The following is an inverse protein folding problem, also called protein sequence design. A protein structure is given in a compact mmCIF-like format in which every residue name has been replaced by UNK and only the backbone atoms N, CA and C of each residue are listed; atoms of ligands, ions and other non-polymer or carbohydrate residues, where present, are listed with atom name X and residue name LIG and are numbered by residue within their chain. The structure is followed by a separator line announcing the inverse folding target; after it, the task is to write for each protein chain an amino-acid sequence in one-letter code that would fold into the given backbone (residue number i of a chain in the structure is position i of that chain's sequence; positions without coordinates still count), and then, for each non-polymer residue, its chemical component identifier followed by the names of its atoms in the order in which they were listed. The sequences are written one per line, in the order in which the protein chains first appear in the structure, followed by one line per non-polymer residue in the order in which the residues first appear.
data_IF_053999613593
#
_entry.id   IF_053999613593
#
_cell.length_a   1.000
_cell.length_b   1.000
_cell.length_c   1.000
_cell.angle_alpha   90.00
_cell.angle_beta   90.00
_cell.angle_gamma   90.00
#
_symmetry.space_group_name_H-M   'P 1'
#
loop_
_entity.id
_entity.type
_entity.pdbx_description
1 polymer ?
#
# COMPACT_ATOMS: atom_id res chain seq x y z
N UNK A 1 -8.94 22.68 88.02
CA UNK A 1 -9.32 22.88 86.88
C UNK A 1 -10.21 23.54 86.09
N UNK A 2 -9.51 24.87 85.41
CA UNK A 2 -10.34 25.74 85.36
C UNK A 2 -11.39 25.22 83.65
N UNK A 3 -12.50 25.89 83.63
CA UNK A 3 -13.54 25.91 82.86
C UNK A 3 -12.86 26.29 81.19
N UNK A 4 -12.01 27.24 81.19
CA UNK A 4 -11.53 27.74 79.99
C UNK A 4 -10.54 26.61 79.07
N UNK A 5 -9.47 25.66 79.77
CA UNK A 5 -9.14 24.89 79.56
C UNK A 5 -10.13 23.54 78.73
N UNK A 6 -11.60 23.44 78.83
CA UNK A 6 -11.66 22.37 78.63
C UNK A 6 -13.14 23.08 77.06
N UNK A 7 -12.42 23.96 76.88
CA UNK A 7 -13.43 24.83 75.87
C UNK A 7 -12.18 24.54 74.55
N UNK A 8 -10.80 24.84 74.76
CA UNK A 8 -10.09 25.07 74.00
C UNK A 8 -9.82 23.97 73.35
N UNK A 9 -10.27 22.34 74.17
CA UNK A 9 -9.75 21.34 74.10
C UNK A 9 -11.04 20.60 72.82
N UNK A 10 -11.89 20.79 72.75
CA UNK A 10 -13.29 21.04 72.04
C UNK A 10 -12.76 21.56 70.47
N UNK A 11 -12.21 22.57 70.13
CA UNK A 11 -11.83 23.79 69.39
C UNK A 11 -11.05 22.49 68.15
N UNK A 12 -9.86 22.25 69.08
CA UNK A 12 -8.94 21.90 68.24
C UNK A 12 -9.28 20.48 67.67
N UNK A 13 -9.69 19.27 68.27
CA UNK A 13 -10.54 17.79 68.02
C UNK A 13 -11.67 18.24 66.82
N UNK A 14 -12.73 19.36 66.64
CA UNK A 14 -13.20 19.95 65.37
C UNK A 14 -12.90 20.29 64.49
N UNK A 15 -11.53 20.77 64.42
CA UNK A 15 -10.61 21.39 63.33
C UNK A 15 -9.96 20.39 62.43
N UNK A 16 -9.67 19.37 63.43
CA UNK A 16 -8.97 18.11 62.91
C UNK A 16 -9.76 17.27 61.99
N UNK A 17 -10.90 17.27 62.25
CA UNK A 17 -12.03 16.23 62.05
C UNK A 17 -12.30 16.88 60.29
N UNK A 18 -12.12 18.52 60.20
CA UNK A 18 -13.28 18.83 59.20
C UNK A 18 -11.69 18.89 58.05
N UNK A 19 -10.46 19.38 58.84
CA UNK A 19 -9.34 18.80 57.68
C UNK A 19 -8.88 17.77 57.48
N UNK A 20 -9.73 16.70 57.75
CA UNK A 20 -9.09 15.31 57.36
C UNK A 20 -10.31 14.85 56.25
N UNK A 21 -11.51 15.63 56.75
CA UNK A 21 -12.40 15.31 55.41
C UNK A 21 -12.17 16.17 54.15
N UNK A 22 -11.65 16.93 54.37
CA UNK A 22 -11.44 18.22 53.06
C UNK A 22 -10.19 17.55 52.35
N UNK A 23 -9.23 16.55 52.96
CA UNK A 23 -8.26 16.85 52.40
C UNK A 23 -8.56 15.30 51.65
N UNK A 24 -9.44 14.49 51.88
CA UNK A 24 -10.22 12.93 51.56
C UNK A 24 -10.91 13.51 50.31
N UNK A 25 -11.78 14.53 50.42
CA UNK A 25 -12.80 14.83 49.64
C UNK A 25 -11.90 15.54 47.99
N UNK A 26 -10.77 16.09 48.51
CA UNK A 26 -10.10 16.57 47.61
C UNK A 26 -8.99 15.66 46.73
N UNK A 27 -8.90 14.64 47.48
CA UNK A 27 -8.09 13.15 47.00
C UNK A 27 -9.27 12.50 46.24
N UNK A 28 -10.69 12.81 46.38
CA UNK A 28 -11.18 11.14 45.24
C UNK A 28 -11.71 12.35 44.54
N UNK A 29 -11.48 13.79 44.35
CA UNK A 29 -11.88 14.71 43.19
C UNK A 29 -10.65 14.80 42.21
N UNK A 30 -9.83 14.56 42.97
CA UNK A 30 -8.59 14.32 41.95
C UNK A 30 -8.45 13.00 40.91
N UNK A 31 -8.55 11.84 41.83
CA UNK A 31 -8.91 10.31 41.09
C UNK A 31 -10.16 10.28 40.35
N UNK A 32 -11.02 11.48 40.49
CA UNK A 32 -12.51 11.31 39.40
C UNK A 32 -11.94 12.04 38.17
N UNK A 33 -10.82 13.21 38.27
CA UNK A 33 -10.53 13.57 36.97
C UNK A 33 -9.33 13.21 36.36
N UNK A 34 -8.44 11.97 36.67
CA UNK A 34 -7.58 11.32 35.92
C UNK A 34 -7.64 11.55 34.69
N UNK A 35 -7.59 11.47 33.27
CA UNK A 35 -7.83 11.00 32.24
C UNK A 35 -7.83 9.53 32.54
N UNK A 36 -9.08 9.07 31.68
CA UNK A 36 -9.06 7.50 31.29
C UNK A 36 -7.65 7.30 30.15
N UNK A 37 -6.95 6.49 31.00
CA UNK A 37 -5.96 5.45 30.34
C UNK A 37 -6.70 4.16 29.14
N UNK A 38 -6.33 4.80 27.99
CA UNK A 38 -7.36 3.98 26.99
C UNK A 38 -6.92 2.30 27.07
N UNK A 39 -5.62 1.97 28.30
CA UNK A 39 -5.23 0.29 28.28
C UNK A 39 -6.01 0.32 28.91
N UNK A 40 -6.35 0.77 29.69
CA UNK A 40 -7.89 0.19 30.99
C UNK A 40 -8.72 -0.56 30.21
N UNK A 41 -9.23 -0.13 29.54
CA UNK A 41 -10.20 -0.82 28.54
C UNK A 41 -10.23 -2.22 27.84
N UNK A 42 -8.74 -2.01 27.08
CA UNK A 42 -8.22 -3.12 26.11
C UNK A 42 -7.61 -4.56 26.94
N UNK A 43 -6.19 -3.85 28.38
CA UNK A 43 -5.79 -4.67 28.71
C UNK A 43 -4.48 -5.24 28.33
N UNK A 44 -4.26 -6.58 28.73
CA UNK A 44 -3.09 -7.51 27.67
C UNK A 44 -3.14 -6.84 26.05
N UNK A 45 -4.42 -6.69 25.60
CA UNK A 45 -4.97 -6.87 23.90
C UNK A 45 -4.31 -5.61 23.91
N UNK A 46 -3.96 -4.51 24.40
CA UNK A 46 -3.78 -2.68 23.58
C UNK A 46 -2.04 -3.28 23.67
N UNK A 47 -2.12 -2.37 22.34
CA UNK A 47 -0.84 -2.16 21.78
C UNK A 47 -0.21 -0.50 21.15
N UNK A 48 0.80 -0.08 21.94
CA UNK A 48 1.01 1.25 21.42
C UNK A 48 1.62 1.47 19.93
N UNK A 49 1.06 2.18 19.09
CA UNK A 49 1.74 2.74 17.61
C UNK A 49 3.00 2.31 17.77
N UNK A 50 3.98 2.84 18.03
CA UNK A 50 5.19 2.76 18.69
C UNK A 50 5.88 1.39 18.61
N UNK A 51 5.08 0.38 19.21
CA UNK A 51 5.58 -1.31 19.63
C UNK A 51 5.51 -1.79 17.97
N UNK A 52 4.71 -1.46 16.90
CA UNK A 52 4.77 -1.89 15.36
C UNK A 52 5.95 -0.96 14.90
N UNK A 53 6.97 -0.62 15.37
CA UNK A 53 7.88 0.33 14.42
C UNK A 53 9.33 -1.18 14.66
N UNK A 54 9.59 -1.81 15.66
CA UNK A 54 10.59 -2.88 15.39
C UNK A 54 10.07 -4.00 14.46
N UNK A 55 8.93 -4.71 14.91
CA UNK A 55 8.47 -5.93 14.33
C UNK A 55 8.68 -5.79 12.63
N UNK A 56 9.24 -6.69 11.93
CA UNK A 56 8.98 -6.88 10.31
C UNK A 56 7.53 -6.81 10.47
N UNK A 57 7.20 -6.18 8.84
CA UNK A 57 5.74 -6.29 8.41
C UNK A 57 5.04 -7.33 8.60
N UNK A 58 5.67 -8.48 8.11
CA UNK A 58 5.19 -9.54 7.89
C UNK A 58 4.78 -10.17 9.28
N UNK A 59 5.35 -10.09 10.37
CA UNK A 59 5.23 -10.46 11.63
C UNK A 59 4.00 -9.62 12.06
N UNK A 60 3.75 -8.81 11.96
CA UNK A 60 2.87 -7.73 11.88
C UNK A 60 1.43 -7.93 11.48
N UNK A 61 1.77 -8.38 10.32
CA UNK A 61 0.50 -8.84 9.63
C UNK A 61 -0.21 -10.17 10.04
N UNK A 62 0.86 -11.32 10.19
CA UNK A 62 0.29 -12.68 10.80
C UNK A 62 0.24 -12.47 12.42
N UNK A 63 0.49 -11.42 13.53
CA UNK A 63 -0.34 -11.26 14.66
C UNK A 63 -1.42 -10.73 15.11
N UNK A 64 -2.25 -11.04 15.78
CA UNK A 64 -3.54 -10.61 15.63
C UNK A 64 -3.76 -9.67 16.70
N UNK A 65 -2.85 -9.93 17.61
CA UNK A 65 -2.45 -8.31 18.64
C UNK A 65 -2.22 -6.80 17.71
N UNK A 66 -1.05 -7.53 17.06
CA UNK A 66 -0.52 -6.25 16.09
C UNK A 66 -0.71 -6.25 15.32
N UNK A 67 -2.10 -6.39 14.19
CA UNK A 67 -2.86 -6.50 13.27
C UNK A 67 -4.15 -5.75 13.35
N UNK A 68 -4.53 -5.94 14.98
CA UNK A 68 -5.52 -5.07 15.01
C UNK A 68 -4.93 -3.73 14.73
N UNK A 69 -3.95 -3.30 15.75
CA UNK A 69 -3.49 -1.70 15.95
C UNK A 69 -2.53 -1.16 14.71
N UNK A 70 -2.70 -2.20 13.58
CA UNK A 70 -1.50 -1.70 12.43
C UNK A 70 -3.08 -1.40 11.10
N UNK A 71 -4.01 -1.84 11.31
CA UNK A 71 -5.60 -2.16 10.74
C UNK A 71 -6.15 -0.37 10.83
N UNK A 72 -6.24 -0.21 11.95
CA UNK A 72 -6.86 0.89 13.23
C UNK A 72 -5.75 2.40 12.67
N UNK A 73 -4.69 2.15 13.07
CA UNK A 73 -3.55 3.25 12.81
C UNK A 73 -3.26 3.21 10.85
N UNK A 74 -3.10 2.15 10.09
CA UNK A 74 -2.83 2.33 8.89
C UNK A 74 -4.08 3.29 8.41
N UNK A 75 -5.85 2.65 8.44
CA UNK A 75 -6.51 3.68 7.79
C UNK A 75 -6.05 4.39 7.93
N UNK A 76 -6.02 4.88 9.37
CA UNK A 76 -5.60 6.82 9.43
C UNK A 76 -4.88 7.42 8.30
N UNK A 77 -3.22 6.56 8.58
CA UNK A 77 -2.44 7.23 7.71
C UNK A 77 -2.88 6.81 6.14
N UNK A 78 -3.65 6.00 5.51
CA UNK A 78 -4.34 6.13 4.20
C UNK A 78 -4.80 6.95 3.86
N UNK A 79 -6.09 7.60 5.22
CA UNK A 79 -6.64 8.41 4.65
C UNK A 79 -6.25 10.03 4.27
N UNK A 80 -5.00 10.20 5.58
CA UNK A 80 -4.17 11.62 5.26
C UNK A 80 -2.99 11.76 4.02
N UNK A 81 -2.68 10.22 3.68
CA UNK A 81 -1.51 10.29 2.92
C UNK A 81 -1.52 9.80 1.94
N UNK A 82 -2.49 8.94 1.52
CA UNK A 82 -2.90 7.76 0.38
C UNK A 82 -4.30 8.07 -0.54
N UNK A 83 -5.71 8.32 0.12
CA UNK A 83 -6.41 8.28 -0.35
C UNK A 83 -6.64 9.54 -1.13
N UNK A 84 -6.41 10.68 -1.33
CA UNK A 84 -5.96 11.55 -2.63
C UNK A 84 -6.04 11.34 -4.10
N UNK A 85 -4.47 10.09 -3.83
CA UNK A 85 -4.68 9.14 -5.20
C UNK A 85 -5.42 8.43 -5.34
N UNK A 86 -5.30 7.83 -4.61
CA UNK A 86 -5.94 6.05 -4.57
C UNK A 86 -7.30 5.81 -3.91
N UNK A 87 -8.17 6.96 -4.00
CA UNK A 87 -9.48 6.83 -3.82
C UNK A 87 -9.59 6.69 -2.30
N UNK A 88 -10.74 6.77 -1.23
CA UNK A 88 -10.78 6.98 -0.18
C UNK A 88 -11.70 5.19 0.05
N UNK A 89 -12.19 4.63 -1.05
CA UNK A 89 -12.22 3.23 -1.49
C UNK A 89 -11.54 2.45 -1.66
N UNK A 90 -9.93 2.67 -1.94
CA UNK A 90 -9.10 2.11 -2.35
C UNK A 90 -8.91 1.36 -3.85
N UNK A 91 -9.85 2.30 -4.38
CA UNK A 91 -10.60 1.59 -5.91
C UNK A 91 -9.65 2.36 -6.81
N UNK A 92 -8.73 3.32 -6.44
CA UNK A 92 -7.94 4.40 -7.48
C UNK A 92 -9.12 5.65 -8.25
N UNK A 93 -8.30 6.30 -8.70
CA UNK A 93 -8.49 7.35 -9.22
C UNK A 93 -8.94 7.28 -11.16
N UNK A 94 -9.62 7.36 -11.84
CA UNK A 94 -9.65 6.74 -13.47
C UNK A 94 -8.47 8.19 -13.52
N UNK A 95 -9.20 9.16 -13.51
CA UNK A 95 -8.45 10.39 -14.21
C UNK A 95 -7.44 10.73 -13.39
N UNK A 96 -6.50 10.09 -12.85
CA UNK A 96 -5.19 10.09 -12.27
C UNK A 96 -4.61 8.39 -12.71
N UNK A 97 -5.11 7.92 -13.28
CA UNK A 97 -4.73 6.66 -13.95
C UNK A 97 -4.08 5.80 -12.54
N UNK A 98 -3.87 6.54 -11.31
CA UNK A 98 -3.77 5.76 -9.85
C UNK A 98 -4.38 3.99 -9.96
N UNK A 99 -3.84 2.87 -9.83
CA UNK A 99 -4.38 1.76 -9.46
C UNK A 99 -5.57 1.81 -8.35
N UNK A 100 -5.98 0.68 -8.49
CA UNK A 100 -7.30 -0.39 -7.73
C UNK A 100 -6.42 -1.03 -6.89
N UNK A 101 -6.07 -0.60 -5.38
CA UNK A 101 -5.69 -1.33 -4.76
C UNK A 101 -6.50 -2.32 -3.64
N UNK A 102 -7.33 -2.89 -4.43
CA UNK A 102 -8.22 -3.94 -4.02
C UNK A 102 -8.79 -5.09 -4.88
N UNK A 103 -8.05 -5.35 -5.78
CA UNK A 103 -7.46 -6.12 -6.93
C UNK A 103 -6.48 -7.02 -6.66
N UNK A 104 -6.61 -8.11 -7.45
CA UNK A 104 -5.56 -8.96 -6.98
C UNK A 104 -4.25 -8.47 -8.48
N UNK A 105 -4.39 -7.59 -9.14
CA UNK A 105 -3.49 -7.23 -10.10
C UNK A 105 -2.13 -6.19 -9.39
N UNK A 106 -1.42 -7.05 -9.37
CA UNK A 106 -0.07 -6.35 -8.13
C UNK A 106 1.10 -6.22 -9.44
N UNK A 107 1.44 -4.74 -9.59
CA UNK A 107 2.83 -4.88 -10.87
C UNK A 107 3.94 -4.99 -10.32
N UNK A 108 4.31 -4.91 -8.99
CA UNK A 108 5.57 -5.01 -8.12
C UNK A 108 5.41 -6.22 -7.31
N UNK A 109 5.72 -6.98 -7.31
CA UNK A 109 5.67 -8.40 -6.53
C UNK A 109 7.48 -8.52 -6.21
N UNK A 110 7.94 -8.70 -5.22
CA UNK A 110 9.32 -9.01 -4.55
C UNK A 110 10.21 -9.88 -5.21
N UNK A 111 11.34 -9.89 -5.74
CA UNK A 111 12.02 -11.34 -6.38
C UNK A 111 12.04 -11.86 -5.24
N UNK A 112 11.20 -12.19 -3.77
CA UNK A 112 11.16 -13.76 -2.74
C UNK A 112 11.60 -14.84 -3.60
N UNK A 113 12.78 -15.30 -3.44
CA UNK A 113 13.22 -16.64 -4.54
C UNK A 113 12.97 -17.43 -3.04
N UNK A 114 12.76 -17.17 -1.94
CA UNK A 114 11.92 -18.32 -0.84
C UNK A 114 10.50 -18.49 -1.05
N UNK A 115 9.52 -17.49 -1.71
CA UNK A 115 8.32 -17.79 -2.13
C UNK A 115 8.08 -18.44 -3.07
N UNK A 116 8.33 -18.73 -3.87
CA UNK A 116 8.48 -19.15 -5.77
C UNK A 116 8.02 -18.19 -6.36
N UNK A 117 7.90 -17.07 -6.09
CA UNK A 117 8.23 -15.88 -7.20
C UNK A 117 6.39 -15.61 -7.24
N UNK A 118 5.44 -15.88 -6.15
CA UNK A 118 3.98 -15.76 -6.50
C UNK A 118 3.56 -15.40 -5.56
N UNK A 119 3.88 -15.19 -3.91
CA UNK A 119 3.03 -14.86 -3.03
C UNK A 119 3.56 -13.43 -3.03
N UNK A 120 2.54 -12.47 -3.09
CA UNK A 120 2.59 -10.83 -2.52
C UNK A 120 2.54 -11.29 -1.16
N UNK A 121 3.36 -10.24 -0.52
CA UNK A 121 4.16 -10.27 1.13
C UNK A 121 3.89 -8.75 1.49
N UNK A 122 3.03 -8.47 2.68
CA UNK A 122 2.87 -7.12 3.15
C UNK A 122 4.66 -5.97 2.97
N UNK A 123 5.43 -7.20 3.40
CA UNK A 123 6.74 -6.24 2.90
C UNK A 123 7.17 -6.26 1.71
N UNK A 124 6.51 -6.34 0.15
CA UNK A 124 5.96 -5.71 -0.74
C UNK A 124 5.14 -4.36 -0.80
N UNK A 125 4.40 -4.69 -0.26
CA UNK A 125 3.46 -3.19 -0.28
C UNK A 125 4.58 -2.30 0.64
N UNK A 126 5.10 -2.55 1.93
CA UNK A 126 6.11 -1.54 2.96
C UNK A 126 6.90 -0.98 2.08
N UNK A 127 7.90 -1.86 0.80
CA UNK A 127 8.49 -1.70 0.06
C UNK A 127 8.18 -0.42 -0.99
N UNK A 128 7.27 -0.84 -1.78
CA UNK A 128 6.59 0.29 -2.83
C UNK A 128 6.20 1.55 -1.91
N UNK A 129 5.75 1.57 -0.81
CA UNK A 129 4.96 2.50 -0.10
C UNK A 129 6.27 3.72 0.61
N UNK A 130 7.47 2.54 1.64
CA UNK A 130 8.52 3.36 1.62
C UNK A 130 9.13 4.11 0.56
N UNK A 131 9.51 3.19 -0.37
CA UNK A 131 10.56 4.12 -1.59
C UNK A 131 9.69 5.26 -2.83
N UNK A 132 8.52 4.39 -3.19
CA UNK A 132 7.94 4.77 -3.84
C UNK A 132 8.11 4.18 -5.74
N UNK A 133 7.32 4.22 -6.52
CA UNK A 133 7.48 3.50 -7.93
C UNK A 133 8.07 5.16 -8.88
N UNK A 134 9.36 4.90 -9.38
CA UNK A 134 9.70 6.17 -10.68
C UNK A 134 9.79 7.35 -9.77
N UNK A 135 10.07 7.27 -8.08
CA UNK A 135 9.76 8.38 -6.97
C UNK A 135 11.50 9.32 -6.96
N UNK A 136 12.48 8.61 -7.79
CA UNK A 136 13.92 9.19 -7.84
C UNK A 136 14.66 9.29 -6.71
N UNK A 137 13.76 7.92 -5.73
CA UNK A 137 14.69 7.44 -4.61
C UNK A 137 15.68 6.29 -5.23
N UNK A 138 16.81 6.59 -4.65
CA UNK A 138 17.34 5.29 -5.67
C UNK A 138 17.29 3.71 -5.09
N UNK A 139 15.80 3.59 -4.57
CA UNK A 139 15.33 1.98 -3.96
C UNK A 139 13.76 2.17 -4.71
N UNK A 140 13.57 3.09 -5.20
CA UNK A 140 12.49 3.63 -5.91
C UNK A 140 11.94 2.12 -7.26
N UNK A 141 10.91 1.76 -7.13
CA UNK A 141 10.40 0.27 -8.17
C UNK A 141 9.87 1.29 -9.44
N UNK A 142 10.65 -0.11 -10.06
CA UNK A 142 10.64 0.90 -12.01
C UNK A 142 11.80 2.22 -12.11
N UNK A 143 12.42 2.12 -11.36
CA UNK A 143 13.34 3.51 -11.29
C UNK A 143 13.85 4.05 -12.84
N UNK A 144 14.14 2.73 -13.71
CA UNK A 144 15.06 3.03 -14.85
C UNK A 144 14.02 2.25 -16.12
N UNK A 145 12.84 2.30 -15.64
CA UNK A 145 12.00 1.65 -16.68
C UNK A 145 10.66 2.23 -16.99
N UNK A 146 10.29 3.16 -17.86
CA UNK A 146 9.09 3.42 -18.44
C UNK A 146 8.38 2.72 -19.56
N UNK A 147 7.63 2.90 -19.82
CA UNK A 147 7.11 2.58 -21.00
C UNK A 147 7.19 3.67 -22.49
N UNK A 148 8.02 3.33 -23.49
CA UNK A 148 8.92 4.35 -24.41
C UNK A 148 7.66 4.93 -25.12
N UNK A 149 8.20 5.92 -25.58
CA UNK A 149 7.00 6.89 -26.82
C UNK A 149 7.77 5.87 -28.19
N UNK A 150 6.65 5.33 -29.02
CA UNK A 150 7.05 5.05 -30.11
C UNK A 150 7.02 5.51 -31.46
N UNK A 151 6.79 7.17 -31.28
CA UNK A 151 6.71 8.56 -32.15
C UNK A 151 7.93 9.57 -31.71
N UNK A 152 8.64 9.74 -32.64
CA UNK A 152 9.81 10.58 -32.51
C UNK A 152 9.15 11.50 -31.68
N UNK A 153 8.24 12.10 -32.22
CA UNK A 153 7.89 13.28 -31.12
C UNK A 153 7.86 14.02 -29.37
N UNK A 154 7.45 12.31 -29.09
CA UNK A 154 7.10 12.03 -27.43
C UNK A 154 8.25 11.56 -27.13
N UNK A 155 9.42 11.23 -28.08
CA UNK A 155 10.31 10.33 -27.38
C UNK A 155 11.45 11.58 -26.53
N UNK A 156 12.26 11.83 -25.24
CA UNK A 156 13.12 12.09 -24.58
C UNK A 156 14.16 11.84 -25.30
N UNK A 157 15.33 12.65 -24.82
CA UNK A 157 16.45 12.37 -25.51
C UNK A 157 17.10 11.24 -24.29
N UNK A 158 16.80 11.12 -22.90
CA UNK A 158 17.01 10.33 -22.13
C UNK A 158 16.86 9.19 -23.17
N UNK A 159 15.14 8.56 -23.49
CA UNK A 159 14.87 7.15 -24.19
C UNK A 159 15.28 6.85 -25.21
N UNK A 160 16.07 8.09 -25.94
CA UNK A 160 16.99 7.87 -27.00
C UNK A 160 18.34 7.32 -26.47
N UNK A 161 18.80 7.97 -25.78
CA UNK A 161 20.33 7.49 -25.70
C UNK A 161 20.11 6.23 -24.83
N UNK A 162 19.24 5.56 -24.45
CA UNK A 162 19.18 4.14 -23.74
C UNK A 162 18.43 3.13 -24.71
N UNK A 163 17.71 3.22 -25.38
CA UNK A 163 16.41 2.00 -26.08
C UNK A 163 17.09 2.67 -27.65
N UNK A 164 17.69 3.73 -27.81
CA UNK A 164 18.08 3.54 -29.56
C UNK A 164 17.38 4.90 -30.36
N UNK A 165 17.91 5.55 -31.18
CA UNK A 165 16.82 6.62 -31.85
C UNK A 165 15.83 6.21 -32.79
N UNK A 166 15.90 4.69 -33.50
CA UNK A 166 15.60 3.85 -34.57
C UNK A 166 14.33 2.75 -34.57
N UNK A 167 13.84 2.66 -33.23
CA UNK A 167 12.97 2.11 -32.79
C UNK A 167 11.55 2.28 -33.03
N UNK A 168 11.15 3.43 -33.87
CA UNK A 168 9.68 4.15 -34.22
C UNK A 168 8.69 2.91 -35.31
N UNK A 169 7.47 3.55 -34.77
CA UNK A 169 6.08 2.37 -35.38
C UNK A 169 6.38 3.91 -36.58
N UNK A 170 5.34 2.90 -37.60
CA UNK A 170 4.29 3.83 -38.04
C UNK A 170 3.30 3.72 -37.81
N UNK A 171 1.76 4.67 -38.41
CA UNK A 171 0.73 4.69 -38.15
C UNK A 171 0.04 3.07 -38.66
N UNK A 172 0.31 2.47 -39.61
CA UNK A 172 0.27 1.26 -39.63
C UNK A 172 0.91 0.28 -39.24
N UNK A 173 1.96 -0.07 -39.08
CA UNK A 173 2.68 -0.82 -37.48
C UNK A 173 1.94 -0.67 -36.06
N UNK A 174 1.81 0.31 -35.95
CA UNK A 174 1.03 0.67 -34.36
C UNK A 174 -0.51 0.17 -34.43
N UNK A 175 -1.20 0.39 -35.72
CA UNK A 175 -2.11 -0.16 -35.51
C UNK A 175 -2.19 -2.29 -35.75
N UNK A 176 -1.10 -2.59 -36.52
CA UNK A 176 -0.81 -3.85 -36.47
C UNK A 176 -0.86 -4.12 -34.79
N UNK A 177 -0.03 -3.85 -34.36
CA UNK A 177 0.56 -4.19 -32.87
C UNK A 177 -0.84 -4.10 -31.78
N UNK A 178 -1.56 -2.70 -32.06
CA UNK A 178 -2.90 -2.84 -31.39
C UNK A 178 -3.70 -4.16 -31.62
N UNK A 179 -3.99 -4.78 -32.68
CA UNK A 179 -5.03 -5.80 -32.89
C UNK A 179 -4.11 -7.33 -32.61
N UNK A 180 -3.00 -7.02 -32.18
CA UNK A 180 -2.56 -8.16 -31.22
C UNK A 180 -2.34 -8.31 -29.45
N UNK A 181 -2.85 -6.51 -29.45
CA UNK A 181 -2.72 -6.65 -28.18
C UNK A 181 -4.34 -6.96 -27.48
N UNK A 182 -5.21 -6.27 -28.62
CA UNK A 182 -6.92 -6.36 -28.31
C UNK A 182 -6.97 -7.98 -28.67
N UNK A 183 -6.06 -9.06 -29.30
CA UNK A 183 -6.18 -10.07 -29.59
C UNK A 183 -6.31 -11.17 -28.14
N UNK A 184 -4.55 -10.54 -27.31
CA UNK A 184 -4.01 -11.50 -26.34
C UNK A 184 -5.24 -10.87 -25.16
N UNK A 185 -5.26 -9.44 -25.14
CA UNK A 185 -6.67 -9.50 -23.94
C UNK A 185 -7.79 -10.10 -23.93
N UNK A 186 -8.33 -10.34 -25.36
CA UNK A 186 -9.92 -11.56 -25.14
C UNK A 186 -10.30 -9.94 -25.98
N UNK A 187 -10.38 -8.93 -27.01
CA UNK A 187 -10.79 -8.23 -27.36
C UNK A 187 -11.57 -8.52 -28.26
N UNK A 188 -11.79 -7.89 -29.26
CA UNK A 188 -12.47 -8.43 -30.50
C UNK A 188 -10.64 -7.73 -31.51
N UNK A 189 -10.56 -8.28 -32.62
CA UNK A 189 -9.20 -8.00 -33.53
C UNK A 189 -9.34 -8.36 -34.83
N UNK A 190 -8.52 -7.72 -35.40
CA UNK A 190 -8.43 -7.86 -37.24
C UNK A 190 -7.81 -9.17 -36.51
N UNK A 191 -7.92 -10.04 -36.73
CA UNK A 191 -6.70 -11.47 -37.04
C UNK A 191 -5.41 -11.07 -38.29
N UNK A 192 -6.04 -11.31 -39.35
CA UNK A 192 -4.25 -10.40 -40.33
C UNK A 192 -3.44 -9.62 -39.73
N UNK A 193 -4.41 -8.53 -39.41
CA UNK A 193 -3.39 -7.23 -38.59
C UNK A 193 -2.89 -7.82 -37.25
N UNK A 194 -3.54 -8.66 -36.60
CA UNK A 194 -2.96 -9.03 -35.47
C UNK A 194 -1.67 -10.04 -35.42
N UNK A 195 -2.00 -11.37 -36.45
CA UNK A 195 -0.81 -11.75 -37.00
C UNK A 195 0.54 -11.35 -37.59
N UNK A 196 0.65 -10.24 -38.20
CA UNK A 196 1.75 -8.67 -38.46
C UNK A 196 2.37 -8.22 -37.29
N UNK A 197 1.10 -7.77 -35.90
CA UNK A 197 0.91 -6.91 -34.73
C UNK A 197 2.47 -7.78 -34.10
N UNK A 198 2.46 -9.22 -33.90
CA UNK A 198 2.88 -10.21 -33.52
C UNK A 198 4.37 -9.85 -33.27
N UNK A 199 4.33 -10.33 -34.77
CA UNK A 199 6.05 -10.01 -35.20
C UNK A 199 6.62 -8.57 -34.82
N UNK A 200 6.42 -7.54 -34.79
CA UNK A 200 6.03 -6.33 -34.80
C UNK A 200 6.49 -6.47 -32.85
N UNK A 201 5.55 -7.23 -31.82
CA UNK A 201 5.69 -7.24 -31.17
C UNK A 201 7.25 -7.97 -30.52
N UNK A 202 7.43 -8.62 -31.08
CA UNK A 202 8.77 -9.98 -30.75
C UNK A 202 9.65 -9.02 -31.51
N UNK A 203 9.93 -7.91 -32.35
CA UNK A 203 10.96 -7.88 -33.47
C UNK A 203 11.97 -6.99 -32.49
N UNK A 204 12.57 -7.30 -32.33
CA UNK A 204 13.77 -6.71 -31.22
C UNK A 204 14.79 -5.19 -32.13
N UNK A 205 14.33 -5.36 -33.21
CA UNK A 205 15.03 -3.87 -33.93
C UNK A 205 14.05 -3.14 -34.19
N UNK A 206 12.73 -3.17 -33.52
CA UNK A 206 11.80 -2.19 -33.57
C UNK A 206 10.90 -2.19 -32.71
N UNK A 207 10.03 -2.72 -32.91
CA UNK A 207 8.64 -2.73 -31.48
C UNK A 207 8.98 -3.23 -30.22
N UNK A 208 9.68 -4.57 -30.01
CA UNK A 208 10.46 -4.96 -29.07
C UNK A 208 9.56 -4.99 -27.62
N UNK A 209 8.34 -5.07 -27.87
CA UNK A 209 7.55 -4.74 -26.81
C UNK A 209 7.65 -6.11 -25.73
N UNK A 210 8.05 -7.20 -26.11
CA UNK A 210 7.90 -8.08 -25.28
C UNK A 210 9.36 -8.37 -24.27
N UNK A 211 9.96 -7.49 -24.17
CA UNK A 211 11.15 -7.06 -23.32
C UNK A 211 11.00 -6.79 -22.23
N UNK A 212 9.86 -6.05 -22.25
CA UNK A 212 9.19 -4.89 -21.18
C UNK A 212 8.00 -6.35 -20.87
N UNK A 213 7.13 -6.62 -22.12
CA UNK A 213 5.87 -7.51 -21.62
C UNK A 213 5.84 -8.45 -21.30
N UNK A 214 6.80 -8.83 -21.59
CA UNK A 214 6.57 -10.69 -21.49
C UNK A 214 6.88 -11.59 -23.37
N UNK A 215 7.04 -12.58 -23.58
CA UNK A 215 6.56 -12.80 -24.67
C UNK A 215 5.07 -13.24 -25.09
N UNK A 216 4.62 -13.53 -23.90
CA UNK A 216 2.98 -13.85 -23.82
C UNK A 216 2.39 -12.52 -23.44
N UNK A 217 3.15 -11.47 -23.29
CA UNK A 217 2.62 -10.18 -22.61
C UNK A 217 1.66 -9.96 -21.35
N UNK A 218 2.28 -11.07 -20.42
CA UNK A 218 2.19 -11.41 -18.88
C UNK A 218 2.53 -10.09 -18.22
N UNK A 219 3.74 -9.37 -18.73
CA UNK A 219 4.35 -8.29 -18.08
C UNK A 219 5.17 -9.23 -17.20
N UNK A 220 6.25 -8.06 -16.53
CA UNK A 220 7.24 -8.19 -15.68
C UNK A 220 7.34 -7.65 -14.44
N UNK A 221 7.49 -8.25 -13.23
CA UNK A 221 6.98 -8.23 -12.02
C UNK A 221 7.70 -7.15 -11.31
N UNK A 222 9.37 -7.27 -12.21
CA UNK A 222 10.66 -6.48 -11.64
C UNK A 222 10.52 -4.76 -12.10
N UNK A 223 9.67 -4.84 -13.34
CA UNK A 223 9.80 -3.55 -14.19
C UNK A 223 8.08 -2.85 -13.77
N UNK A 224 7.42 -3.76 -13.18
CA UNK A 224 5.74 -3.33 -13.11
C UNK A 224 5.12 -3.09 -14.32
N UNK A 225 5.45 -3.65 -15.13
CA UNK A 225 4.83 -3.68 -16.67
C UNK A 225 3.51 -4.35 -16.59
N UNK A 226 2.43 -3.57 -17.59
CA UNK A 226 1.35 -3.78 -17.72
C UNK A 226 1.28 -5.40 -18.42
N UNK A 227 0.40 -6.19 -17.25
CA UNK A 227 -0.27 -7.45 -17.98
C UNK A 227 -1.40 -7.40 -19.14
N UNK A 228 -0.56 -7.55 -20.55
CA UNK A 228 -1.22 -7.46 -21.79
C UNK A 228 -2.51 -8.59 -22.18
N UNK A 229 -2.67 -9.21 -21.26
CA UNK A 229 -4.08 -10.21 -21.59
C UNK A 229 -4.79 -9.74 -20.09
N UNK A 230 -4.76 -9.27 -19.26
CA UNK A 230 -6.15 -8.76 -18.39
C UNK A 230 -5.93 -7.18 -18.51
N UNK A 231 -7.60 -7.13 -19.23
CA UNK A 231 -7.60 -5.85 -19.10
C UNK A 231 -8.11 -4.98 -17.60
N UNK A 232 -8.12 -5.88 -16.61
CA UNK A 232 -8.22 -5.11 -15.47
C UNK A 232 -6.47 -4.52 -15.32
N UNK A 233 -5.66 -5.07 -15.68
CA UNK A 233 -4.51 -4.30 -15.40
C UNK A 233 -4.05 -3.07 -16.27
N UNK A 234 -5.51 -2.22 -16.90
CA UNK A 234 -4.80 -1.31 -17.82
C UNK A 234 -5.26 -0.19 -17.28
N UNK A 235 -4.21 0.45 -16.63
CA UNK A 235 -4.31 1.89 -16.24
C UNK A 235 -4.83 2.94 -16.82
N UNK A 236 -4.24 3.19 -17.83
CA UNK A 236 -4.72 3.93 -18.99
C UNK A 236 -5.72 3.94 -20.18
N UNK A 237 -6.46 2.95 -20.17
CA UNK A 237 -8.28 2.08 -20.38
C UNK A 237 -7.29 1.05 -21.40
N UNK A 238 -8.36 0.08 -21.93
CA UNK A 238 -8.01 -0.47 -22.62
C UNK A 238 -8.29 -1.26 -24.07
N UNK A 239 -9.39 -0.07 -23.92
CA UNK A 239 -9.89 0.33 -26.09
C UNK A 239 -8.89 0.60 -26.72
N UNK A 240 -9.42 0.72 -27.72
CA UNK A 240 -8.02 0.46 -29.11
C UNK A 240 -7.64 2.18 -28.69
N UNK A 241 -8.34 3.53 -29.03
CA UNK A 241 -7.62 4.33 -28.44
C UNK A 241 -6.93 4.50 -27.68
N UNK A 242 -7.13 4.30 -26.61
CA UNK A 242 -6.60 4.16 -25.24
C UNK A 242 -4.81 3.30 -25.37
N UNK A 243 -5.01 1.94 -25.90
CA UNK A 243 -3.83 1.45 -26.42
C UNK A 243 -2.98 2.14 -27.60
N UNK A 244 -3.44 2.58 -28.22
CA UNK A 244 -3.05 3.62 -29.34
C UNK A 244 -1.71 4.51 -29.02
N UNK A 245 -3.23 5.20 -27.88
CA UNK A 245 -2.43 6.72 -27.08
C UNK A 245 -1.06 6.28 -26.24
N UNK A 246 -1.03 5.15 -25.70
CA UNK A 246 0.03 4.44 -24.97
C UNK A 246 1.19 4.18 -25.22
N UNK A 247 1.33 3.50 -26.44
CA UNK A 247 2.00 3.28 -27.54
C UNK A 247 3.07 4.74 -28.43
N UNK A 248 1.99 5.58 -28.82
CA UNK A 248 2.50 6.54 -29.40
C UNK A 248 3.28 7.75 -28.31
N UNK A 249 2.94 7.97 -27.55
CA UNK A 249 3.73 8.60 -26.00
C UNK A 249 3.81 7.81 -25.34
N UNK A 250 4.44 6.69 -24.85
CA UNK A 250 4.57 6.17 -23.86
C UNK A 250 3.82 6.28 -22.67
N UNK A 251 4.19 5.59 -21.32
CA UNK A 251 3.45 5.49 -20.11
C UNK A 251 4.53 6.21 -18.92
N UNK A 252 4.21 6.60 -18.09
CA UNK A 252 5.14 6.89 -17.06
C UNK A 252 4.90 7.57 -15.80
N UNK A 253 3.95 6.30 -14.98
CA UNK A 253 3.21 6.54 -13.73
C UNK A 253 4.31 6.99 -12.56
N UNK A 254 4.34 7.77 -11.76
CA UNK A 254 4.92 8.18 -10.28
C UNK A 254 4.03 8.25 -8.57
N UNK A 255 5.14 7.07 -8.42
CA UNK A 255 4.28 7.32 -6.92
C UNK A 255 5.52 7.74 -5.78
N UNK A 256 5.30 8.96 -5.30
CA UNK A 256 6.16 9.06 -4.58
C UNK A 256 6.99 8.63 -2.80
N UNK A 257 7.71 8.40 -2.50
CA UNK A 257 8.23 7.44 -1.77
C UNK A 257 8.12 8.48 -0.53
N UNK A 258 7.85 7.84 0.86
CA UNK A 258 7.61 8.29 2.08
C UNK A 258 8.16 7.58 3.29
N UNK A 259 8.83 7.20 2.72
CA UNK A 259 10.47 6.79 3.59
C UNK A 259 10.39 8.46 5.18
N UNK A 260 10.59 9.59 4.25
CA UNK A 260 10.89 10.41 5.15
C UNK A 260 10.03 11.44 5.28
N UNK A 261 8.41 10.92 5.14
CA UNK A 261 7.06 11.38 5.62
C UNK A 261 6.59 10.73 6.85
N UNK A 262 6.66 9.69 6.73
CA UNK A 262 6.35 8.69 7.82
C UNK A 262 6.81 8.42 8.32
N UNK A 263 6.40 7.70 9.83
CA UNK A 263 7.28 7.08 11.01
C UNK A 263 7.47 5.70 10.82
N UNK A 264 8.27 4.79 11.34
CA UNK A 264 8.27 3.42 11.09
C UNK A 264 6.97 2.94 11.46
N UNK A 265 6.41 3.08 12.39
CA UNK A 265 5.15 2.62 12.70
C UNK A 265 3.99 2.93 11.78
N UNK A 266 3.91 3.97 11.28
CA UNK A 266 2.62 4.53 10.35
C UNK A 266 2.79 3.60 8.99
N UNK A 267 4.16 3.75 8.76
CA UNK A 267 4.99 3.07 7.01
C UNK A 267 3.99 1.79 7.33
N UNK A 268 4.61 1.05 8.16
CA UNK A 268 4.60 -0.34 8.48
C UNK A 268 2.79 -0.52 9.04
N UNK A 269 2.22 0.51 9.42
CA UNK A 269 0.73 0.04 9.85
C UNK A 269 -0.42 0.16 8.20
N UNK A 270 0.37 1.26 7.40
CA UNK A 270 -0.48 1.53 6.19
C UNK A 270 0.00 0.12 5.24
N UNK A 271 0.67 -0.32 4.92
CA UNK A 271 1.02 -1.41 4.93
C UNK A 271 0.77 -2.49 4.52
N UNK A 272 0.38 -2.98 6.28
CA UNK A 272 -0.59 -3.85 6.46
C UNK A 272 -2.04 -3.64 6.07
N UNK A 273 -2.07 -2.34 5.96
CA UNK A 273 -3.90 -1.99 5.90
C UNK A 273 -4.26 -2.57 4.43
N UNK A 274 -3.07 -2.14 3.53
CA UNK A 274 -3.04 -2.08 2.03
C UNK A 274 -3.52 -3.30 1.87
N UNK A 275 -2.22 -4.55 2.24
CA UNK A 275 -2.33 -5.76 2.78
C UNK A 275 -3.87 -6.55 2.53
N UNK A 276 -4.06 -6.00 3.48
CA UNK A 276 -5.06 -6.51 3.68
C UNK A 276 -6.71 -6.48 3.01
N UNK A 277 -6.60 -5.35 2.61
CA UNK A 277 -7.63 -4.62 1.54
C UNK A 277 -7.98 -5.28 -0.01
N UNK A 278 -6.64 -5.52 -0.43
CA UNK A 278 -6.16 -6.22 -1.75
C UNK A 278 -6.57 -7.56 -1.97
N UNK A 279 -7.71 -7.87 -1.76
CA UNK A 279 -8.82 -9.05 -1.96
C UNK A 279 -7.49 -10.47 -1.65
N UNK A 280 -6.91 -10.36 -1.47
CA UNK A 280 -5.78 -11.57 -0.80
C UNK A 280 -6.10 -11.78 0.88
N UNK A 281 -7.22 -11.21 1.13
CA UNK A 281 -7.52 -11.62 2.60
C UNK A 281 -8.57 -12.71 2.91
N UNK A 282 -9.48 -12.78 1.95
CA UNK A 282 -10.58 -14.03 2.38
C UNK A 282 -9.98 -15.02 2.64
N UNK A 283 -8.95 -15.48 2.67
CA UNK A 283 -8.62 -16.89 2.86
C UNK A 283 -7.38 -16.95 4.20
N UNK A 284 -7.05 -16.00 4.72
CA UNK A 284 -5.85 -16.05 5.27
C UNK A 284 -6.40 -14.66 6.90
N UNK A 285 -7.26 -14.43 6.95
CA UNK A 285 -7.63 -13.69 8.91
C UNK A 285 -6.88 -14.52 8.92
N UNK A 286 -6.38 -14.77 10.37
CA UNK A 286 -5.37 -15.45 11.36
C UNK A 286 -6.59 -16.21 12.37
N UNK A 287 -6.64 -17.11 11.69
CA UNK A 287 -7.53 -18.45 12.55
C UNK A 287 -7.12 -18.44 14.00
N UNK A 288 -7.63 -18.11 15.50
CA UNK A 288 -7.25 -18.23 16.43
C UNK A 288 -6.49 -19.62 16.31
N UNK A 289 -5.25 -19.70 16.39
CA UNK A 289 -4.49 -21.02 16.67
C UNK A 289 -4.94 -22.32 17.84
N UNK A 290 -5.81 -23.39 17.80
CA UNK A 290 -6.04 -24.11 18.64
C UNK A 290 -5.61 -24.48 19.87
N UNK A 291 -4.17 -23.85 20.04
CA UNK A 291 -3.59 -23.91 21.26
C UNK A 291 -3.81 -22.99 22.73
N UNK A 292 -4.46 -21.82 21.88
CA UNK A 292 -4.81 -20.82 22.78
C UNK A 292 -6.51 -20.61 24.16
N UNK A 293 -7.11 -21.91 23.45
CA UNK A 293 -8.02 -22.33 24.13
C UNK A 293 -7.95 -23.76 25.05
N UNK A 294 -6.66 -24.04 25.72
CA UNK A 294 -6.44 -24.86 26.60
C UNK A 294 -6.09 -23.87 28.09
N UNK A 295 -7.51 -23.25 28.44
CA UNK A 295 -7.35 -23.10 29.66
C UNK A 295 -7.43 -24.44 30.82
N UNK A 296 -6.60 -24.39 31.53
CA UNK A 296 -6.19 -25.79 32.64
C UNK A 296 -7.94 -25.54 33.39
N UNK A 297 -8.41 -26.87 33.14
CA UNK A 297 -9.98 -26.64 34.01
C UNK A 297 -9.02 -26.62 35.41
N UNK A 298 -9.98 -26.12 36.75
CA UNK A 298 -9.71 -26.30 38.01
C UNK A 298 -9.95 -27.45 38.82
#
# INVERSE_FOLDING_TARGET
MDKKTRVLRSRYVMAGVMGAAVLAAVAVAEQATAPHDPTDDYGEFYVRPEELASPSVNRIARSLRLNRQAMVLGKKVYDEHCASCHGADLKGIPDQHTPDLTDAEWRFSGDDLESGGLKKLPSDVEWTVRYGVRSGHENARGAEVNMLAFYPEFRTKEDTEDFGSDKFLTDAEIDEVIEYVLQISGQQADRAKATRGEVLFHDNTKGNCFDCHDNGGTGIDTFGSTNLTRRSSYLWGSDRASIRESIIKGRRGVMPAFDDKLKPEELKAVSVFIFWQAGTGESSQPTPSARENRRPNP
#
